data_IF_165638932149
#
_entry.id   IF_165638932149
#
_cell.length_a   1.000
_cell.length_b   1.000
_cell.length_c   1.000
_cell.angle_alpha   90.00
_cell.angle_beta   90.00
_cell.angle_gamma   90.00
#
_symmetry.space_group_name_H-M   'P 1'
#
loop_
_entity.id
_entity.type
_entity.pdbx_description
1 polymer ?
#
# COMPACT_ATOMS: atom_id res chain seq x y z
N UNK A 1 -34.43 -3.34 -16.51
CA UNK A 1 -34.66 -3.15 -15.12
C UNK A 1 -34.21 -3.94 -14.08
N UNK A 2 -33.69 -5.02 -14.19
CA UNK A 2 -33.37 -6.08 -13.24
C UNK A 2 -32.07 -5.66 -13.12
N UNK A 3 -30.91 -5.17 -13.84
CA UNK A 3 -29.47 -5.14 -13.52
C UNK A 3 -29.37 -4.26 -12.24
N UNK A 4 -29.67 -3.22 -11.90
CA UNK A 4 -29.55 -2.20 -11.07
C UNK A 4 -29.72 -2.51 -9.83
N UNK A 5 -31.00 -3.35 -9.43
CA UNK A 5 -31.21 -3.60 -8.25
C UNK A 5 -30.19 -4.76 -7.59
N UNK A 6 -29.10 -5.20 -8.37
CA UNK A 6 -28.69 -6.74 -8.01
C UNK A 6 -26.99 -5.70 -7.56
N UNK A 7 -26.53 -4.67 -8.21
CA UNK A 7 -25.77 -3.42 -7.45
C UNK A 7 -26.38 -2.76 -5.76
N UNK A 8 -26.89 -2.67 -6.22
CA UNK A 8 -27.61 -1.84 -4.68
C UNK A 8 -28.14 -3.03 -3.72
N UNK A 9 -27.70 -4.13 -3.51
CA UNK A 9 -28.03 -5.08 -2.16
C UNK A 9 -26.34 -4.86 -1.32
N UNK A 10 -27.05 -5.20 -0.48
CA UNK A 10 -25.72 -4.96 1.03
C UNK A 10 -24.46 -6.01 0.88
N UNK A 11 -24.68 -6.97 -0.30
CA UNK A 11 -23.54 -7.94 -0.32
C UNK A 11 -23.21 -7.50 -1.23
N UNK A 12 -23.12 -6.80 -2.21
CA UNK A 12 -22.65 -5.24 -3.63
C UNK A 12 -22.21 -4.45 -2.94
N UNK A 13 -22.64 -3.73 -1.87
CA UNK A 13 -21.74 -2.51 -1.29
C UNK A 13 -20.57 -3.40 -0.17
N UNK A 14 -20.66 -4.03 0.42
CA UNK A 14 -19.81 -5.15 0.84
C UNK A 14 -18.50 -5.46 -0.01
N UNK A 15 -19.00 -5.76 -1.43
CA UNK A 15 -17.59 -6.11 -2.01
C UNK A 15 -17.24 -4.72 -2.71
N UNK A 16 -17.61 -3.51 -2.77
CA UNK A 16 -17.58 -2.27 -3.14
C UNK A 16 -16.30 -2.09 -1.77
N UNK A 17 -16.86 -1.93 -0.90
CA UNK A 17 -16.07 -1.53 0.65
C UNK A 17 -15.04 -2.57 0.93
N UNK A 18 -15.18 -3.67 0.04
CA UNK A 18 -13.70 -4.52 0.24
C UNK A 18 -12.31 -4.46 -1.08
N UNK A 19 -13.21 -3.56 -2.14
CA UNK A 19 -12.21 -3.06 -3.25
C UNK A 19 -11.93 -1.53 -2.95
N UNK A 20 -12.47 -0.62 -2.39
CA UNK A 20 -12.11 0.13 -1.74
C UNK A 20 -10.96 0.07 -0.71
N UNK A 21 -11.33 -0.90 0.06
CA UNK A 21 -9.90 -1.13 1.21
C UNK A 21 -8.79 -2.12 0.32
N UNK A 22 -8.93 -2.79 -0.26
CA UNK A 22 -7.82 -2.91 -1.09
C UNK A 22 -7.18 -2.24 -1.87
N UNK A 23 -7.40 -1.07 -2.53
CA UNK A 23 -7.39 -0.02 -3.18
C UNK A 23 -6.16 1.20 -1.77
N UNK A 24 -7.34 1.53 -0.68
CA UNK A 24 -6.22 1.58 0.30
C UNK A 24 -5.09 1.65 0.68
N UNK A 25 -5.20 0.40 1.04
CA UNK A 25 -4.11 -0.82 1.06
C UNK A 25 -2.79 -0.70 0.34
N UNK A 26 -3.08 -0.76 -1.34
CA UNK A 26 -2.46 -0.33 -2.23
C UNK A 26 -1.71 1.18 -2.54
N UNK A 27 -2.43 2.23 -1.86
CA UNK A 27 -1.61 3.06 -1.94
C UNK A 27 -1.01 3.54 -0.71
N UNK A 28 -1.46 3.04 0.45
CA UNK A 28 -0.80 3.11 1.61
C UNK A 28 0.65 2.48 1.63
N UNK A 29 0.79 1.34 0.80
CA UNK A 29 2.24 0.79 0.28
C UNK A 29 3.15 1.49 -0.51
N UNK A 30 2.50 2.42 -1.52
CA UNK A 30 3.11 3.31 -2.40
C UNK A 30 3.81 4.53 -1.46
N UNK A 31 2.97 4.90 -0.28
CA UNK A 31 3.01 6.10 0.45
C UNK A 31 4.12 5.65 1.21
N UNK A 32 4.28 4.23 1.87
CA UNK A 32 5.45 3.98 2.33
C UNK A 32 6.54 3.60 1.94
N UNK A 33 6.79 3.08 0.61
CA UNK A 33 8.14 2.89 0.04
C UNK A 33 8.63 4.37 -0.23
N UNK A 34 7.56 5.08 -0.45
CA UNK A 34 8.45 6.62 -0.78
C UNK A 34 9.12 7.06 0.34
N UNK A 35 8.16 6.84 1.48
CA UNK A 35 8.73 7.66 2.85
C UNK A 35 10.11 6.96 3.23
N UNK A 36 10.37 5.60 2.80
CA UNK A 36 11.26 4.54 2.98
C UNK A 36 12.57 5.13 2.44
N UNK A 37 11.98 5.59 1.03
CA UNK A 37 13.39 5.90 0.14
C UNK A 37 13.94 7.38 0.73
N UNK A 38 12.87 8.47 1.07
CA UNK A 38 13.01 9.63 1.35
C UNK A 38 14.00 9.86 2.54
N UNK A 39 13.82 8.73 4.06
CA UNK A 39 14.22 8.59 4.94
C UNK A 39 16.05 8.13 4.89
N UNK A 40 15.88 7.15 3.73
CA UNK A 40 17.21 6.90 3.27
C UNK A 40 18.34 7.70 2.79
N UNK A 41 17.73 8.62 1.75
CA UNK A 41 18.20 9.32 1.55
C UNK A 41 18.85 10.80 2.10
N UNK A 42 17.85 10.84 3.09
CA UNK A 42 18.39 11.56 4.42
C UNK A 42 19.40 11.37 5.18
N UNK A 43 19.65 9.76 5.47
CA UNK A 43 19.94 9.15 6.23
C UNK A 43 21.36 8.85 5.78
N UNK A 44 22.00 9.36 4.14
CA UNK A 44 22.99 9.06 3.47
C UNK A 44 23.51 10.77 3.22
N UNK A 45 22.67 11.36 3.70
CA UNK A 45 23.31 13.00 3.42
C UNK A 45 23.04 13.87 2.10
N UNK A 46 21.63 12.89 1.52
CA UNK A 46 22.09 12.96 -0.16
C UNK A 46 20.85 14.19 0.04
N UNK A 47 20.42 14.76 1.02
CA UNK A 47 19.04 15.86 0.73
C UNK A 47 19.70 17.07 1.72
N UNK A 48 20.33 18.28 1.02
CA UNK A 48 20.88 19.00 2.14
C UNK A 48 19.72 20.37 2.60
N UNK A 49 18.78 20.91 1.93
CA UNK A 49 17.87 21.48 2.43
C UNK A 49 16.69 21.05 2.05
N UNK A 50 15.71 21.47 2.40
CA UNK A 50 14.16 21.38 2.79
C UNK A 50 13.56 21.83 1.78
N UNK A 51 14.23 22.29 1.13
CA UNK A 51 13.40 22.35 -0.39
C UNK A 51 13.96 21.05 -1.58
N UNK A 52 14.70 20.74 -1.37
CA UNK A 52 15.13 19.76 -1.99
C UNK A 52 14.54 18.20 -1.60
N UNK A 53 14.10 18.49 0.10
CA UNK A 53 13.37 17.14 0.24
C UNK A 53 12.08 17.16 0.09
N UNK A 54 11.69 18.21 -0.27
CA UNK A 54 10.24 18.38 -0.78
C UNK A 54 10.07 18.07 -2.37
N UNK A 55 11.15 18.70 -2.82
CA UNK A 55 11.40 18.40 -4.56
C UNK A 55 11.30 16.80 -4.73
N UNK A 56 12.20 15.90 -3.62
CA UNK A 56 12.89 14.49 -4.02
C UNK A 56 11.77 13.41 -3.09
N UNK A 57 10.64 14.32 -2.47
CA UNK A 57 9.44 13.09 -2.17
C UNK A 57 8.50 13.46 -3.33
N UNK A 58 8.27 14.57 -3.67
CA UNK A 58 7.23 14.40 -5.05
C UNK A 58 7.62 13.81 -5.88
N UNK A 59 9.26 13.89 -6.67
CA UNK A 59 9.57 13.18 -7.38
C UNK A 59 9.28 11.56 -7.19
N UNK A 60 9.58 10.84 -5.76
CA UNK A 60 9.63 9.52 -5.65
C UNK A 60 7.72 9.75 -5.97
N UNK A 61 6.95 10.17 -5.10
CA UNK A 61 5.51 10.24 -5.70
C UNK A 61 5.13 10.24 -7.23
N UNK A 62 6.03 10.75 -7.74
CA UNK A 62 5.52 9.92 -9.41
C UNK A 62 6.12 8.64 -10.09
N UNK A 63 6.87 8.44 -9.16
CA UNK A 63 7.45 7.25 -9.91
C UNK A 63 6.19 5.99 -9.70
N UNK A 64 6.31 5.52 -11.13
CA UNK A 64 5.93 3.96 -10.72
C UNK A 64 5.89 3.13 -9.52
N UNK A 65 5.09 2.47 -9.10
CA UNK A 65 5.58 1.22 -7.67
C UNK A 65 6.47 0.92 -8.17
N UNK A 66 6.83 0.51 -9.16
CA UNK A 66 7.84 -0.74 -10.45
C UNK A 66 8.88 -0.34 -10.24
N UNK A 67 8.85 1.06 -10.09
CA UNK A 67 10.36 1.83 -10.32
C UNK A 67 10.58 1.88 -8.51
N UNK A 68 9.79 2.24 -7.36
CA UNK A 68 10.15 2.25 -6.54
C UNK A 68 10.46 0.99 -5.94
N UNK A 69 10.18 0.11 -6.55
CA UNK A 69 10.33 -1.62 -5.76
C UNK A 69 12.13 -1.89 -6.14
N UNK A 70 12.11 -1.81 -7.52
CA UNK A 70 13.04 -1.71 -8.04
C UNK A 70 14.28 -1.10 -7.31
N UNK A 71 14.47 0.33 -6.86
CA UNK A 71 14.97 0.99 -6.08
C UNK A 71 15.47 0.92 -5.05
N UNK A 72 14.49 0.37 -3.78
CA UNK A 72 14.10 -0.39 -2.53
C UNK A 72 14.80 -1.61 -2.34
N UNK A 73 14.74 -2.35 -3.86
CA UNK A 73 15.99 -3.61 -3.60
C UNK A 73 17.59 -3.17 -3.63
N UNK A 74 17.87 -2.61 -4.31
CA UNK A 74 19.02 -2.09 -4.28
C UNK A 74 19.84 -1.77 -2.88
N UNK A 75 18.85 -1.11 -2.15
CA UNK A 75 19.32 0.20 -0.93
C UNK A 75 19.00 -0.73 0.33
N UNK A 76 18.08 -1.97 0.34
CA UNK A 76 17.85 -2.53 1.86
C UNK A 76 17.76 -4.08 1.35
N UNK A 77 18.78 -4.95 2.38
CA UNK A 77 18.72 -6.30 2.24
C UNK A 77 17.75 -7.33 1.97
N UNK A 78 16.88 -7.04 1.16
CA UNK A 78 15.72 -8.17 1.32
C UNK A 78 16.54 -9.63 0.69
N UNK A 79 15.79 -10.63 1.69
CA UNK A 79 16.24 -11.84 1.38
C UNK A 79 15.17 -12.29 -0.25
N UNK A 80 15.70 -13.23 -0.77
CA UNK A 80 15.18 -13.78 -2.51
C UNK A 80 13.18 -13.56 -2.12
N UNK A 81 13.13 -14.16 -0.59
CA UNK A 81 11.78 -14.74 -0.49
C UNK A 81 10.82 -13.21 0.04
N UNK A 82 11.43 -12.05 0.35
CA UNK A 82 11.09 -10.73 0.46
C UNK A 82 10.93 -10.00 -0.80
N UNK A 83 12.00 -10.26 -1.43
CA UNK A 83 11.91 -9.68 -2.70
C UNK A 83 10.81 -10.55 -3.74
N UNK A 84 10.32 -11.65 -3.69
CA UNK A 84 9.99 -12.41 -4.25
C UNK A 84 7.87 -11.87 -3.86
N UNK A 85 8.15 -11.41 -2.53
CA UNK A 85 6.84 -11.31 -1.74
C UNK A 85 6.22 -9.94 -2.28
N UNK A 86 7.89 -9.36 -2.46
CA UNK A 86 7.74 -7.89 -2.64
C UNK A 86 6.63 -7.64 -3.75
N UNK A 87 7.42 -8.36 -5.07
CA UNK A 87 7.45 -8.68 -6.47
C UNK A 87 5.93 -8.80 -6.80
N UNK A 88 5.11 -9.92 -5.84
CA UNK A 88 3.74 -10.59 -6.08
C UNK A 88 2.90 -9.50 -5.75
N UNK A 89 2.68 -9.11 -4.63
CA UNK A 89 1.94 -7.73 -3.92
C UNK A 89 1.59 -6.86 -4.92
N UNK A 90 2.93 -6.32 -6.02
CA UNK A 90 2.87 -5.06 -6.60
C UNK A 90 2.37 -5.63 -8.06
N UNK A 91 2.78 -6.89 -7.73
CA UNK A 91 1.87 -7.36 -9.18
C UNK A 91 0.08 -7.46 -8.98
N UNK A 92 -0.28 -7.77 -8.03
CA UNK A 92 -1.66 -7.98 -7.56
C UNK A 92 -2.08 -6.60 -7.40
N UNK A 93 -1.64 -5.62 -7.14
CA UNK A 93 -2.09 -3.85 -6.49
C UNK A 93 -2.56 -3.58 -8.23
N UNK A 94 -1.13 -3.60 -9.22
CA UNK A 94 -1.34 -3.13 -10.43
C UNK A 94 -2.53 -3.84 -10.92
N UNK A 95 -2.60 -4.92 -11.12
CA UNK A 95 -4.07 -5.82 -11.41
C UNK A 95 -5.61 -4.94 -10.58
N UNK A 96 -5.01 -4.74 -9.24
CA UNK A 96 -6.38 -4.68 -8.63
C UNK A 96 -6.87 -2.99 -8.74
N UNK A 97 -6.23 -2.27 -9.28
CA UNK A 97 -6.15 -0.81 -9.48
C UNK A 97 -6.73 -0.75 -11.35
N UNK A 98 -6.04 -1.42 -12.01
CA UNK A 98 -5.92 -1.05 -13.14
C UNK A 98 -6.92 -2.16 -13.83
N UNK A 99 -6.88 -3.22 -13.47
CA UNK A 99 -7.99 -4.22 -14.32
C UNK A 99 -9.02 -5.02 -13.82
N UNK A 100 -9.11 -5.40 -12.52
CA UNK A 100 -9.69 -5.67 -11.76
C UNK A 100 -11.00 -6.31 -12.38
N UNK A 101 -11.77 -4.79 -12.28
CA UNK A 101 -13.29 -4.58 -12.43
C UNK A 101 -13.88 -5.24 -13.84
N UNK A 102 -12.01 -4.91 -14.79
CA UNK A 102 -12.60 -5.03 -16.31
C UNK A 102 -12.91 -6.87 -16.56
N UNK A 103 -11.87 -7.52 -15.11
CA UNK A 103 -11.73 -9.24 -15.68
C UNK A 103 -13.04 -9.77 -14.83
N UNK A 104 -12.86 -9.45 -13.76
CA UNK A 104 -13.99 -9.87 -12.88
C UNK A 104 -15.74 -9.36 -13.04
N UNK A 105 -15.81 -8.57 -14.04
CA UNK A 105 -17.15 -7.71 -14.10
C UNK A 105 -18.45 -8.27 -14.04
N UNK A 106 -18.18 -9.47 -14.45
CA UNK A 106 -19.68 -10.52 -14.53
C UNK A 106 -20.13 -11.57 -13.44
N UNK A 107 -18.66 -11.30 -12.60
CA UNK A 107 -18.83 -12.49 -11.26
C UNK A 107 -19.44 -11.11 -10.10
N UNK A 108 -20.02 -10.09 -10.18
CA UNK A 108 -20.22 -8.89 -9.42
C UNK A 108 -22.09 -9.15 -9.94
N UNK A 109 -22.24 -10.04 -10.33
CA UNK A 109 -24.27 -10.12 -11.10
C UNK A 109 -24.88 -11.17 -10.20
N UNK A 110 -23.66 -12.11 -9.61
CA UNK A 110 -24.03 -13.17 -8.31
C UNK A 110 -23.88 -13.31 -7.54
N UNK A 111 -24.29 -13.45 -5.80
CA UNK A 111 -23.95 -13.99 -4.72
C UNK A 111 -22.60 -13.94 -4.93
N UNK A 112 -22.71 -15.80 -5.23
CA UNK A 112 -21.25 -16.83 -5.21
C UNK A 112 -19.97 -16.22 -5.86
N UNK A 113 -20.15 -15.11 -6.94
CA UNK A 113 -19.29 -13.93 -7.86
C UNK A 113 -18.76 -13.45 -6.59
N UNK A 114 -19.51 -12.59 -6.02
CA UNK A 114 -19.41 -12.04 -5.09
C UNK A 114 -18.68 -12.28 -3.68
N UNK A 115 -18.72 -13.11 -3.43
CA UNK A 115 -18.10 -14.06 -2.50
C UNK A 115 -16.65 -13.91 -2.80
N UNK A 116 -16.71 -14.90 -3.89
CA UNK A 116 -15.33 -14.97 -4.48
C UNK A 116 -14.38 -13.84 -4.93
N UNK A 117 -15.19 -12.59 -5.28
CA UNK A 117 -14.09 -11.69 -5.32
C UNK A 117 -13.61 -10.90 -4.00
N UNK A 118 -14.93 -10.89 -2.60
CA UNK A 118 -15.01 -10.51 -1.76
C UNK A 118 -12.85 -11.62 -0.75
N UNK A 119 -13.70 -12.68 -1.20
CA UNK A 119 -12.31 -13.32 -0.58
C UNK A 119 -10.68 -13.03 -0.82
N UNK A 120 -10.69 -12.92 -2.28
CA UNK A 120 -9.43 -12.24 -3.21
C UNK A 120 -9.19 -10.76 -2.87
N UNK A 121 -9.91 -10.13 -2.60
CA UNK A 121 -9.60 -8.68 -1.92
C UNK A 121 -9.17 -8.89 -0.68
N UNK A 122 -9.92 -9.62 0.06
CA UNK A 122 -9.29 -9.64 1.33
C UNK A 122 -7.98 -10.75 1.39
N UNK A 123 -8.04 -11.48 0.83
CA UNK A 123 -6.64 -12.08 0.80
C UNK A 123 -5.39 -10.53 0.09
N UNK A 124 -5.69 -10.24 -0.84
CA UNK A 124 -4.57 -8.84 -0.78
C UNK A 124 -4.37 -8.09 0.61
N UNK A 125 -5.27 -7.55 0.79
CA UNK A 125 -5.61 -6.87 1.94
C UNK A 125 -4.28 -7.50 3.21
N UNK A 126 -4.57 -8.87 3.24
CA UNK A 126 -3.79 -9.47 4.53
C UNK A 126 -2.26 -9.24 3.94
N UNK A 127 -2.16 -9.81 2.75
CA UNK A 127 -0.33 -9.90 2.28
C UNK A 127 0.17 -8.13 2.15
N UNK A 128 -0.96 -6.97 1.74
CA UNK A 128 -0.34 -5.71 1.99
C UNK A 128 -0.22 -5.64 3.59
N UNK A 129 -0.66 -5.61 4.09
CA UNK A 129 -0.56 -5.34 5.46
C UNK A 129 0.72 -6.20 6.04
N UNK A 130 0.59 -7.44 6.35
CA UNK A 130 1.82 -8.29 6.59
C UNK A 130 3.50 -7.66 5.43
N UNK A 131 3.11 -7.17 4.63
CA UNK A 131 4.33 -6.23 3.77
C UNK A 131 4.76 -5.38 4.46
N UNK A 132 3.36 -4.05 4.87
CA UNK A 132 3.64 -3.20 5.32
C UNK A 132 4.25 -3.10 7.24
N UNK A 133 4.18 -4.21 7.70
CA UNK A 133 4.59 -4.41 9.07
C UNK A 133 5.80 -4.79 8.69
N UNK A 134 6.50 -5.12 7.90
CA UNK A 134 7.65 -5.69 7.12
C UNK A 134 8.80 -4.29 7.12
N UNK A 135 7.88 -3.43 6.31
CA UNK A 135 8.62 -2.29 5.42
C UNK A 135 8.67 -1.35 6.36
N UNK A 136 7.24 -1.26 8.08
CA UNK A 136 7.58 -0.16 8.60
C UNK A 136 9.16 -0.67 10.05
N UNK A 137 9.80 -1.94 9.94
CA UNK A 137 10.39 -2.42 10.92
C UNK A 137 11.78 -1.36 10.07
N UNK A 138 11.82 -1.71 8.78
CA UNK A 138 13.66 -0.81 7.87
C UNK A 138 12.97 0.90 8.45
N UNK A 139 11.87 1.17 7.92
CA UNK A 139 11.58 2.93 8.49
C UNK A 139 11.98 3.19 9.98
N UNK A 140 11.25 2.38 10.66
CA UNK A 140 12.04 2.84 12.76
C UNK A 140 13.27 2.24 12.75
N UNK A 141 14.37 1.73 12.08
CA UNK A 141 15.31 1.40 12.40
C UNK A 141 15.89 3.13 11.27
N UNK A 142 15.38 3.37 10.28
CA UNK A 142 15.75 4.56 9.46
C UNK A 142 15.71 6.16 10.66
N UNK A 143 14.41 5.57 11.33
CA UNK A 143 13.93 6.72 12.14
C UNK A 143 14.77 7.21 13.62
N UNK A 144 15.27 5.82 14.08
CA UNK A 144 15.99 5.81 14.92
C UNK A 144 17.30 6.41 14.75
N UNK A 145 18.27 6.06 13.51
CA UNK A 145 19.55 6.32 12.99
C UNK A 145 19.64 7.82 12.97
N UNK A 146 18.51 8.54 12.47
CA UNK A 146 18.41 9.44 12.48
C UNK A 146 17.85 10.73 13.79
N UNK A 147 18.07 10.08 14.82
CA UNK A 147 17.46 10.06 16.10
C UNK A 147 15.94 11.18 16.12
N UNK A 148 14.98 10.69 15.29
CA UNK A 148 13.83 11.30 15.09
C UNK A 148 12.98 10.41 15.73
N UNK A 149 13.17 8.81 16.89
CA UNK A 149 12.80 8.36 17.35
C UNK A 149 11.35 8.52 18.33
N UNK A 150 11.66 9.86 19.00
CA UNK A 150 11.02 10.53 19.74
C UNK A 150 9.89 11.11 19.80
N UNK A 151 9.38 11.69 18.70
CA UNK A 151 8.06 11.94 18.21
C UNK A 151 7.10 11.44 17.82
N UNK A 152 7.17 10.18 17.40
CA UNK A 152 6.15 9.29 16.61
C UNK A 152 4.91 8.85 18.25
N UNK A 153 5.32 8.90 19.37
CA UNK A 153 4.26 8.41 20.60
C UNK A 153 2.93 9.99 20.60
N UNK A 154 3.30 10.67 20.00
CA UNK A 154 2.54 12.25 20.15
C UNK A 154 1.54 12.17 19.32
N UNK A 155 1.50 11.46 18.00
CA UNK A 155 0.38 11.52 17.00
C UNK A 155 -0.35 10.65 17.02
N UNK A 156 0.12 9.49 17.88
CA UNK A 156 -1.14 8.55 18.46
C UNK A 156 -2.20 8.80 19.49
N UNK A 157 -1.87 9.76 19.67
CA UNK A 157 -2.94 10.68 20.98
C UNK A 157 -4.24 10.63 21.05
N UNK A 158 -5.00 9.55 21.59
CA UNK A 158 -6.41 9.47 21.92
C UNK A 158 -7.33 9.20 20.57
N UNK A 159 -7.44 8.16 20.46
CA UNK A 159 -9.24 8.21 20.06
C UNK A 159 -10.14 8.52 21.60
N UNK A 160 -10.60 9.48 21.35
CA UNK A 160 -11.92 9.77 22.63
C UNK A 160 -12.94 8.83 22.61
N UNK A 161 -12.58 8.07 24.10
CA UNK A 161 -13.98 7.83 24.52
C UNK A 161 -15.25 8.25 24.30
N UNK A 162 -15.82 8.24 23.58
CA UNK A 162 -17.44 8.52 23.70
C UNK A 162 -18.18 7.46 22.38
#
# INVERSE_FOLDING_TARGET
MKQTRILDSDHSKELFAYFGLAVYYSQALEQQLVNLLVLMKISQGDIPTEEDLVDIYYRKLSNSLGQLVQEIQHHFPFTPEETAQLKDVWKQRNYIVHDYFKERIQETFSPAGRSRMIRELSSFKRQAQDLERKLQKYTNELYAKLGLDQEAEDMTGKQPDV
#
